data_IF_078986551172
#
_entry.id   IF_078986551172
#
_cell.length_a   1.000
_cell.length_b   1.000
_cell.length_c   1.000
_cell.angle_alpha   90.00
_cell.angle_beta   90.00
_cell.angle_gamma   90.00
#
_symmetry.space_group_name_H-M   'P 1'
#
loop_
_entity.id
_entity.type
_entity.pdbx_description
1 polymer ?
#
# COMPACT_ATOMS: atom_id res chain seq x y z
N UNK A 1 10.33 17.99 11.95
CA UNK A 1 11.13 19.50 10.45
C UNK A 1 9.95 19.56 9.78
N UNK A 2 9.89 20.72 9.27
CA UNK A 2 9.27 21.84 8.58
C UNK A 2 8.99 20.65 7.28
N UNK A 3 7.61 21.01 6.76
CA UNK A 3 7.12 20.47 5.44
C UNK A 3 7.98 20.69 4.20
N UNK A 4 8.26 22.21 4.39
CA UNK A 4 9.03 22.88 2.96
C UNK A 4 10.49 22.40 3.81
N UNK A 5 11.52 22.28 4.01
CA UNK A 5 12.43 21.50 4.54
C UNK A 5 12.33 20.30 3.54
N UNK A 6 11.46 19.84 3.87
CA UNK A 6 11.31 18.22 3.41
C UNK A 6 11.09 18.17 1.75
N UNK A 7 10.19 19.18 1.18
CA UNK A 7 10.22 19.09 0.16
C UNK A 7 11.19 19.47 -1.06
N UNK A 8 12.29 20.43 0.17
CA UNK A 8 13.14 20.80 -0.67
C UNK A 8 14.50 19.89 -1.09
N UNK A 9 14.21 19.18 0.50
CA UNK A 9 15.18 17.96 -0.01
C UNK A 9 14.46 16.85 -0.89
N UNK A 10 13.69 16.47 -0.75
CA UNK A 10 12.83 15.56 -2.30
C UNK A 10 13.38 16.61 -3.53
N UNK A 11 13.40 17.33 -3.73
CA UNK A 11 13.51 18.23 -4.85
C UNK A 11 15.31 18.12 -5.09
N UNK A 12 16.09 18.34 -4.55
CA UNK A 12 17.16 18.01 -4.07
C UNK A 12 17.54 17.00 -4.74
N UNK A 13 16.93 16.05 -4.08
CA UNK A 13 17.51 14.15 -4.20
C UNK A 13 17.09 14.14 -5.72
N UNK A 14 16.03 14.47 -5.73
CA UNK A 14 15.24 14.65 -7.36
C UNK A 14 16.04 14.86 -8.73
N UNK A 15 16.88 16.22 -8.15
CA UNK A 15 17.81 16.93 -9.19
C UNK A 15 19.07 15.86 -9.34
N UNK A 16 19.42 14.87 -8.32
CA UNK A 16 20.51 14.29 -8.29
C UNK A 16 20.17 13.00 -8.83
N UNK A 17 19.13 12.34 -9.09
CA UNK A 17 18.78 11.19 -9.67
C UNK A 17 18.36 11.63 -11.50
N UNK A 18 17.84 12.36 -11.60
CA UNK A 18 17.05 12.84 -12.98
C UNK A 18 18.08 13.12 -14.16
N UNK A 19 19.12 13.86 -14.00
CA UNK A 19 20.11 13.81 -14.92
C UNK A 19 19.95 14.76 -15.73
N UNK A 20 19.32 14.88 -16.77
CA UNK A 20 19.10 16.27 -18.10
C UNK A 20 17.40 15.78 -18.00
N UNK A 21 16.30 15.12 -17.11
CA UNK A 21 15.16 16.08 -17.22
C UNK A 21 14.45 16.50 -15.49
N UNK A 22 13.58 17.43 -15.82
CA UNK A 22 13.05 17.83 -14.31
C UNK A 22 11.78 17.40 -14.25
N UNK A 23 12.28 16.35 -13.15
CA UNK A 23 11.26 15.83 -11.97
C UNK A 23 11.26 17.08 -11.15
N UNK A 24 9.67 17.28 -10.77
CA UNK A 24 9.37 18.20 -9.63
C UNK A 24 8.35 17.91 -8.84
N UNK A 25 8.84 18.48 -7.52
CA UNK A 25 8.27 17.70 -6.57
C UNK A 25 7.18 19.09 -6.06
N UNK A 26 6.14 19.22 -5.98
CA UNK A 26 5.25 19.73 -6.01
C UNK A 26 4.12 19.67 -4.78
N UNK A 27 3.65 20.51 -3.50
CA UNK A 27 2.69 20.35 -2.77
C UNK A 27 1.04 19.86 -3.55
N UNK A 28 0.56 18.56 -3.12
CA UNK A 28 -1.35 19.18 -3.59
C UNK A 28 -1.37 20.50 -2.88
N UNK A 29 -2.86 20.38 -4.08
CA UNK A 29 -3.32 21.91 -4.07
C UNK A 29 -4.60 21.11 -3.01
N UNK A 30 -4.93 20.23 -2.76
CA UNK A 30 -5.81 19.74 -1.91
C UNK A 30 -5.72 18.97 -0.76
N UNK A 31 -4.08 18.65 -0.69
CA UNK A 31 -3.79 17.76 0.64
C UNK A 31 -2.94 18.40 0.99
N UNK A 32 -2.96 19.33 1.96
CA UNK A 32 -1.72 19.89 2.33
C UNK A 32 -0.10 19.12 3.26
N UNK A 33 -0.76 17.71 3.17
CA UNK A 33 0.08 17.23 3.89
C UNK A 33 0.95 15.80 2.44
N UNK A 34 0.42 16.62 1.63
CA UNK A 34 0.91 15.36 0.56
C UNK A 34 1.82 16.10 -0.73
N UNK A 35 2.88 15.23 -0.93
CA UNK A 35 3.54 15.93 -2.26
C UNK A 35 3.81 15.32 -3.22
N UNK A 36 3.54 15.69 -4.16
CA UNK A 36 3.11 14.78 -5.63
C UNK A 36 5.05 15.34 -6.22
N UNK A 37 4.77 14.38 -6.65
CA UNK A 37 5.89 14.57 -7.75
C UNK A 37 5.35 14.08 -9.11
N UNK A 38 5.93 14.96 -10.30
CA UNK A 38 5.74 14.57 -11.49
C UNK A 38 5.84 13.24 -12.38
N UNK A 39 5.64 12.59 -12.81
CA UNK A 39 5.96 11.25 -14.05
C UNK A 39 7.11 12.23 -15.49
N UNK A 40 7.97 11.75 -15.68
CA UNK A 40 8.25 11.73 -17.00
C UNK A 40 7.46 10.84 -18.18
N UNK A 41 7.21 11.42 -18.98
CA UNK A 41 6.51 10.99 -20.35
C UNK A 41 7.55 10.37 -21.14
N UNK A 42 8.04 8.84 -20.93
CA UNK A 42 9.04 7.97 -21.85
C UNK A 42 8.53 7.45 -22.42
N UNK A 43 7.25 7.64 -23.03
CA UNK A 43 6.53 7.35 -24.11
C UNK A 43 7.06 7.64 -25.48
N UNK A 44 7.90 8.90 -25.25
CA UNK A 44 8.41 8.98 -26.93
C UNK A 44 10.21 9.09 -26.78
N UNK A 45 10.55 8.56 -25.41
CA UNK A 45 12.27 7.88 -25.37
C UNK A 45 12.33 6.62 -25.42
N UNK A 46 12.94 5.83 -26.24
CA UNK A 46 12.83 4.37 -26.38
C UNK A 46 14.75 4.20 -25.62
N UNK A 47 14.53 3.61 -24.24
CA UNK A 47 15.50 3.71 -23.21
C UNK A 47 16.04 2.55 -24.05
N UNK A 48 17.49 2.86 -24.45
CA UNK A 48 18.64 1.79 -25.16
C UNK A 48 18.75 0.57 -24.09
N UNK A 49 18.49 -0.47 -24.48
CA UNK A 49 18.97 -2.07 -23.99
C UNK A 49 20.59 -2.25 -24.13
N UNK A 50 20.78 -2.72 -22.88
CA UNK A 50 22.48 -2.55 -22.43
C UNK A 50 22.77 -4.53 -23.21
N UNK A 51 24.24 -4.92 -22.80
CA UNK A 51 24.33 -5.86 -23.71
C UNK A 51 24.39 -7.39 -22.25
N UNK A 52 24.87 -5.93 -21.09
CA UNK A 52 24.51 -7.29 -19.24
C UNK A 52 22.91 -6.85 -19.29
N UNK A 53 22.59 -8.07 -18.49
CA UNK A 53 20.85 -8.62 -17.76
C UNK A 53 20.86 -8.73 -16.60
N UNK A 54 19.88 -7.99 -15.96
CA UNK A 54 19.71 -9.19 -14.61
C UNK A 54 17.81 -8.99 -14.54
N UNK A 55 17.84 -10.51 -14.20
CA UNK A 55 16.67 -10.72 -14.27
C UNK A 55 16.06 -10.55 -12.63
N UNK A 56 14.90 -10.30 -12.82
CA UNK A 56 14.01 -9.59 -11.37
C UNK A 56 12.80 -10.58 -11.40
N UNK A 57 12.18 -11.03 -9.87
CA UNK A 57 10.88 -11.68 -9.88
C UNK A 57 10.20 -10.27 -9.93
N UNK A 58 8.54 -10.89 -10.18
CA UNK A 58 7.29 -9.74 -11.11
C UNK A 58 7.47 -9.31 -9.33
N UNK A 59 7.47 -9.29 -8.50
CA UNK A 59 6.93 -8.22 -7.23
C UNK A 59 8.36 -7.15 -7.26
N UNK A 60 9.23 -7.55 -7.28
CA UNK A 60 10.45 -6.50 -7.49
C UNK A 60 9.95 -6.06 -8.31
N UNK A 61 9.49 -6.67 -10.13
CA UNK A 61 9.12 -6.12 -11.09
C UNK A 61 8.68 -4.22 -10.60
N UNK A 62 7.49 -4.87 -10.38
CA UNK A 62 6.23 -3.97 -9.96
C UNK A 62 6.84 -2.88 -9.07
N UNK A 63 7.72 -2.86 -8.19
CA UNK A 63 8.35 -2.36 -7.36
C UNK A 63 8.91 -1.20 -8.12
N UNK A 64 10.23 -2.08 -9.25
CA UNK A 64 11.15 -1.38 -10.09
C UNK A 64 10.24 -0.46 -10.63
N UNK A 65 9.16 -0.51 -11.30
CA UNK A 65 7.94 0.16 -11.67
C UNK A 65 7.65 1.40 -11.45
N UNK A 66 7.82 1.65 -9.97
CA UNK A 66 7.00 2.96 -8.91
C UNK A 66 8.16 3.39 -8.28
N UNK A 67 9.78 2.97 -8.71
CA UNK A 67 10.47 3.79 -8.40
C UNK A 67 11.47 2.93 -7.35
N UNK A 68 11.11 1.72 -7.18
CA UNK A 68 12.28 1.23 -5.96
C UNK A 68 13.35 0.55 -7.07
N UNK A 69 14.45 0.51 -6.33
CA UNK A 69 16.08 -0.06 -6.39
C UNK A 69 15.97 -1.10 -6.33
N UNK A 70 16.61 -2.42 -7.02
CA UNK A 70 16.40 -3.52 -7.08
C UNK A 70 16.87 -4.23 -6.08
N UNK A 71 16.63 -4.90 -4.78
CA UNK A 71 17.20 -4.91 -3.38
C UNK A 71 17.15 -6.87 -3.80
N UNK A 72 18.46 -7.71 -2.97
CA UNK A 72 19.35 -8.60 -3.05
C UNK A 72 18.19 -9.77 -3.42
N UNK A 73 17.01 -10.17 -2.74
CA UNK A 73 15.83 -11.10 -2.50
C UNK A 73 15.46 -11.09 -3.97
N UNK A 74 15.32 -10.21 -4.29
CA UNK A 74 14.20 -9.77 -5.85
C UNK A 74 15.26 -10.18 -7.04
N UNK A 75 16.00 -10.75 -7.04
CA UNK A 75 17.04 -10.95 -8.17
C UNK A 75 16.83 -12.27 -8.26
N UNK A 76 16.26 -12.69 -8.96
CA UNK A 76 16.59 -14.19 -10.04
C UNK A 76 17.75 -14.39 -10.57
N UNK A 77 18.58 -13.78 -11.54
CA UNK A 77 19.33 -14.17 -12.04
C UNK A 77 20.47 -12.72 -12.73
N UNK A 78 21.59 -12.80 -12.43
CA UNK A 78 22.73 -11.78 -13.36
C UNK A 78 23.55 -12.52 -14.02
N UNK A 79 23.98 -11.89 -15.10
CA UNK A 79 25.15 -12.78 -15.77
C UNK A 79 26.76 -12.82 -15.41
N UNK A 80 27.35 -13.90 -15.31
CA UNK A 80 28.68 -13.87 -14.66
C UNK A 80 29.80 -12.70 -15.31
N UNK A 81 30.32 -12.63 -14.48
CA UNK A 81 31.35 -11.77 -14.85
C UNK A 81 31.01 -9.95 -14.70
N UNK A 82 30.00 -10.30 -14.32
CA UNK A 82 29.43 -8.76 -13.62
C UNK A 82 29.90 -7.96 -12.70
N UNK A 83 30.46 -6.60 -12.66
CA UNK A 83 31.17 -6.18 -11.94
C UNK A 83 30.51 -4.70 -11.37
N UNK A 84 30.60 -4.49 -9.71
CA UNK A 84 30.19 -3.21 -9.47
C UNK A 84 30.09 -2.03 -10.26
N UNK A 85 29.67 -1.28 -10.52
CA UNK A 85 29.67 -0.09 -11.50
C UNK A 85 29.38 -0.30 -12.77
N UNK A 86 28.74 -1.35 -12.85
CA UNK A 86 28.95 -2.11 -14.41
C UNK A 86 27.08 -1.60 -14.93
N UNK A 87 26.86 -0.72 -15.89
CA UNK A 87 25.44 -0.68 -16.43
C UNK A 87 24.80 -1.90 -16.60
N UNK A 88 23.38 -2.48 -16.51
CA UNK A 88 22.71 -3.62 -16.56
C UNK A 88 21.38 -2.99 -17.66
N UNK A 89 20.82 -3.49 -18.03
CA UNK A 89 19.48 -3.76 -18.27
C UNK A 89 18.69 -4.80 -17.47
N UNK A 90 17.60 -3.74 -17.02
CA UNK A 90 16.66 -4.50 -16.16
C UNK A 90 15.40 -5.85 -16.31
N UNK A 91 15.32 -6.75 -16.59
CA UNK A 91 13.94 -7.21 -17.37
C UNK A 91 13.33 -8.61 -15.84
N UNK A 92 12.08 -8.51 -16.10
CA UNK A 92 11.15 -9.37 -15.55
C UNK A 92 10.56 -10.57 -16.39
N UNK A 93 10.47 -11.88 -15.90
CA UNK A 93 10.02 -13.12 -16.47
C UNK A 93 8.33 -13.54 -16.23
N UNK A 94 7.52 -12.62 -16.89
CA UNK A 94 5.90 -13.12 -16.88
C UNK A 94 5.83 -14.64 -16.95
N UNK A 95 6.83 -15.35 -17.42
CA UNK A 95 6.03 -16.61 -17.27
C UNK A 95 6.79 -17.64 -16.11
N UNK A 96 7.68 -17.07 -15.27
CA UNK A 96 8.54 -17.64 -14.57
C UNK A 96 8.86 -18.83 -14.45
N UNK A 97 10.01 -18.71 -15.64
CA UNK A 97 10.57 -19.85 -16.30
C UNK A 97 12.07 -19.78 -16.20
N UNK A 98 12.20 -18.38 -15.71
CA UNK A 98 13.79 -18.11 -15.35
C UNK A 98 14.00 -18.21 -13.84
N UNK A 99 15.24 -19.54 -13.70
CA UNK A 99 15.61 -20.20 -12.41
C UNK A 99 16.16 -19.56 -11.18
N UNK A 100 15.95 -19.06 -10.21
CA UNK A 100 17.27 -18.90 -9.29
C UNK A 100 18.65 -18.82 -9.95
N UNK A 101 19.63 -18.08 -9.47
CA UNK A 101 20.97 -18.51 -10.20
C UNK A 101 21.13 -18.93 -11.13
N UNK A 102 20.44 -18.32 -12.68
CA UNK A 102 20.87 -18.99 -13.82
C UNK A 102 22.38 -18.10 -14.10
N UNK A 103 22.65 -18.54 -14.81
CA UNK A 103 24.38 -18.06 -15.10
C UNK A 103 24.72 -17.48 -16.94
N UNK A 104 23.64 -17.80 -17.46
CA UNK A 104 23.41 -17.43 -18.74
C UNK A 104 22.53 -16.29 -19.23
N UNK A 105 22.41 -15.60 -20.21
CA UNK A 105 21.20 -14.87 -20.60
C UNK A 105 19.87 -15.74 -20.56
N UNK A 106 18.58 -14.66 -19.92
CA UNK A 106 17.61 -16.09 -19.88
C UNK A 106 16.87 -15.62 -21.70
N UNK A 107 16.84 -16.95 -22.24
CA UNK A 107 16.86 -16.97 -24.09
C UNK A 107 15.01 -16.31 -24.09
N UNK A 108 14.27 -16.59 -23.20
CA UNK A 108 12.95 -16.04 -23.79
C UNK A 108 12.60 -14.34 -23.76
N UNK A 109 12.54 -14.49 -25.24
CA UNK A 109 11.89 -13.16 -26.24
C UNK A 109 10.79 -12.55 -25.65
N UNK A 110 10.12 -13.16 -24.71
CA UNK A 110 8.56 -12.44 -23.88
C UNK A 110 9.60 -11.71 -22.34
N UNK A 111 10.41 -11.71 -21.94
CA UNK A 111 10.67 -11.10 -21.15
C UNK A 111 10.69 -9.51 -21.21
N UNK A 112 10.49 -8.88 -20.33
CA UNK A 112 9.78 -7.47 -19.81
C UNK A 112 11.24 -6.71 -19.72
N UNK A 113 11.49 -6.01 -20.51
CA UNK A 113 12.38 -4.37 -20.30
C UNK A 113 11.90 -3.91 -19.22
N UNK A 114 12.19 -3.66 -18.21
CA UNK A 114 12.01 -2.72 -17.18
C UNK A 114 12.56 -1.26 -17.24
N UNK A 115 13.99 -1.37 -17.45
CA UNK A 115 14.49 -0.09 -17.74
C UNK A 115 15.94 -0.39 -17.03
N UNK A 116 16.74 0.72 -16.85
CA UNK A 116 18.32 0.56 -16.90
C UNK A 116 19.05 0.66 -15.54
N UNK A 117 20.08 0.06 -15.01
CA UNK A 117 20.31 0.31 -13.28
C UNK A 117 22.16 0.09 -13.56
N UNK A 118 22.45 0.49 -12.36
CA UNK A 118 23.76 -0.10 -12.18
C UNK A 118 24.34 -0.64 -11.05
N UNK A 119 25.40 -1.90 -11.34
CA UNK A 119 25.68 -2.88 -10.23
C UNK A 119 26.23 -2.22 -9.07
N UNK A 120 25.71 -3.03 -7.99
CA UNK A 120 26.03 -2.39 -6.36
C UNK A 120 26.36 -3.94 -5.68
N UNK A 121 25.83 -5.19 -6.28
CA UNK A 121 26.26 -6.15 -5.39
C UNK A 121 26.50 -7.16 -6.66
N UNK A 122 27.70 -7.71 -6.46
CA UNK A 122 28.31 -8.91 -7.23
C UNK A 122 27.20 -10.18 -7.20
N UNK A 123 27.46 -11.30 -8.25
CA UNK A 123 26.73 -12.11 -8.60
C UNK A 123 27.40 -13.28 -7.59
N UNK A 124 28.63 -13.06 -6.83
CA UNK A 124 29.04 -14.14 -5.96
C UNK A 124 28.27 -13.61 -4.78
N UNK A 125 28.42 -12.64 -4.46
CA UNK A 125 27.41 -11.83 -3.30
C UNK A 125 26.06 -12.22 -3.29
N UNK A 126 25.47 -12.66 -3.89
CA UNK A 126 24.21 -12.64 -4.16
C UNK A 126 23.49 -14.22 -4.46
N UNK A 127 24.91 -14.64 -4.97
CA UNK A 127 24.59 -16.35 -5.26
C UNK A 127 25.02 -17.36 -4.66
N UNK A 128 26.33 -17.20 -3.80
CA UNK A 128 27.19 -17.50 -2.87
C UNK A 128 26.68 -18.59 -1.98
N UNK A 129 26.77 -19.53 -1.10
CA UNK A 129 26.62 -20.67 -0.27
C UNK A 129 26.42 -20.22 0.69
N UNK A 130 25.42 -20.27 1.59
CA UNK A 130 24.78 -20.03 2.91
C UNK A 130 24.97 -18.47 3.20
N UNK A 131 24.23 -17.75 1.99
CA UNK A 131 24.19 -16.27 1.79
C UNK A 131 22.47 -15.79 1.94
N UNK A 132 22.37 -15.16 2.86
CA UNK A 132 20.80 -14.57 3.13
C UNK A 132 21.37 -13.24 2.44
N UNK A 133 21.37 -12.60 1.38
CA UNK A 133 21.85 -11.22 0.90
C UNK A 133 21.00 -10.13 1.32
N UNK A 134 21.33 -9.54 1.85
CA UNK A 134 20.32 -8.18 2.06
C UNK A 134 20.73 -6.62 1.13
N UNK A 135 20.24 -5.73 1.02
CA UNK A 135 20.46 -4.38 0.91
C UNK A 135 20.26 -4.48 -0.93
N UNK A 136 20.82 -3.25 -1.43
CA UNK A 136 20.46 -2.85 -2.96
C UNK A 136 21.30 -3.83 -4.14
N UNK A 137 21.07 -4.42 -4.20
CA UNK A 137 21.79 -5.09 -5.53
C UNK A 137 21.92 -4.50 -6.61
N UNK A 138 20.91 -3.42 -7.44
CA UNK A 138 20.95 -2.65 -8.14
C UNK A 138 20.61 -1.67 -8.06
N UNK A 139 21.20 -0.11 -8.28
CA UNK A 139 20.59 0.85 -8.07
C UNK A 139 19.98 1.64 -9.74
N UNK A 140 18.41 1.18 -9.69
CA UNK A 140 17.89 1.79 -11.12
C UNK A 140 18.44 3.23 -11.23
N UNK A 141 18.40 3.37 -12.71
CA UNK A 141 18.71 4.85 -12.99
C UNK A 141 18.16 5.16 -13.73
N UNK A 142 16.69 4.19 -14.90
CA UNK A 142 15.89 4.71 -15.63
C UNK A 142 15.00 3.71 -15.63
N UNK A 143 13.88 4.00 -15.86
CA UNK A 143 12.53 3.40 -15.78
C UNK A 143 11.82 3.44 -16.91
N UNK A 144 10.91 2.35 -17.75
CA UNK A 144 9.97 2.65 -18.32
C UNK A 144 8.92 3.17 -18.09
N UNK A 145 8.93 3.29 -16.77
CA UNK A 145 7.38 3.54 -16.61
C UNK A 145 7.47 5.65 -15.87
N UNK A 146 8.78 5.81 -16.31
CA UNK A 146 9.45 7.65 -15.73
C UNK A 146 9.03 7.87 -14.35
N UNK A 147 8.68 6.80 -13.84
CA UNK A 147 9.11 7.10 -11.75
C UNK A 147 10.17 7.26 -11.68
N UNK A 148 10.34 8.53 -10.92
CA UNK A 148 12.05 8.65 -10.16
C UNK A 148 12.06 7.25 -8.79
N UNK A 149 13.35 6.62 -9.27
CA UNK A 149 13.72 6.18 -8.00
C UNK A 149 13.90 6.56 -6.71
N UNK A 150 12.67 6.82 -5.88
CA UNK A 150 12.76 6.96 -4.49
C UNK A 150 13.06 6.04 -3.43
N UNK A 151 13.80 5.47 -3.10
CA UNK A 151 14.70 4.64 -2.11
C UNK A 151 14.04 5.00 -1.39
N UNK A 152 14.07 4.06 0.23
CA UNK A 152 13.81 4.58 1.73
C UNK A 152 14.98 5.28 2.34
N UNK A 153 16.12 5.33 1.31
CA UNK A 153 17.52 5.71 1.56
C UNK A 153 16.88 7.73 1.24
N UNK A 154 16.04 7.97 0.21
CA UNK A 154 15.68 9.32 -0.38
C UNK A 154 15.73 10.05 0.58
N UNK A 155 14.94 9.87 1.54
CA UNK A 155 14.95 11.02 2.50
C UNK A 155 15.25 10.25 4.16
N UNK A 156 15.69 11.04 5.43
CA UNK A 156 15.98 10.10 6.79
C UNK A 156 15.12 9.88 6.98
N UNK A 157 15.08 8.51 7.10
CA UNK A 157 13.41 8.28 7.99
C UNK A 157 12.92 8.51 9.16
N UNK A 158 11.12 8.30 8.79
CA UNK A 158 10.14 8.84 9.59
C UNK A 158 9.64 10.26 9.33
N UNK A 159 10.04 11.11 8.18
CA UNK A 159 9.95 12.30 7.82
C UNK A 159 8.84 12.28 6.49
N UNK A 160 8.67 10.81 5.82
CA UNK A 160 7.48 10.75 4.76
C UNK A 160 7.20 9.43 4.59
N UNK A 161 6.62 8.94 3.77
CA UNK A 161 6.06 7.92 3.55
C UNK A 161 5.59 7.87 2.40
N UNK A 162 5.96 7.11 1.30
CA UNK A 162 5.07 6.87 0.35
C UNK A 162 3.56 6.25 0.49
N UNK A 163 2.70 6.99 -0.30
CA UNK A 163 1.61 6.05 0.23
C UNK A 163 0.59 6.45 -1.13
N UNK A 164 -0.15 5.51 -1.93
CA UNK A 164 -1.20 5.79 -2.39
C UNK A 164 -2.18 7.20 -2.64
N UNK A 165 -3.07 7.41 -3.70
CA UNK A 165 -4.00 8.85 -3.11
C UNK A 165 -4.91 8.17 -2.71
N UNK A 166 -5.20 7.02 -2.97
CA UNK A 166 -6.64 6.49 -2.79
C UNK A 166 -6.65 5.81 -0.82
N UNK A 167 -5.25 5.89 -0.52
CA UNK A 167 -4.78 4.93 1.19
C UNK A 167 -4.83 6.60 1.70
N UNK A 168 -4.45 7.73 0.93
CA UNK A 168 -4.61 8.75 1.77
C UNK A 168 -5.72 9.54 1.80
N UNK A 169 -7.13 9.23 0.88
CA UNK A 169 -8.20 9.07 1.13
C UNK A 169 -8.90 8.86 1.79
N UNK A 170 -8.81 7.27 2.10
CA UNK A 170 -9.02 6.43 3.33
C UNK A 170 -9.45 7.31 4.43
N UNK A 171 -7.94 7.81 5.18
CA UNK A 171 -7.54 8.56 6.31
C UNK A 171 -8.51 10.09 6.16
N UNK A 172 -8.66 10.52 5.11
CA UNK A 172 -9.32 11.74 4.92
C UNK A 172 -10.74 11.80 5.38
N UNK A 173 -10.78 10.87 4.73
CA UNK A 173 -12.49 10.53 4.78
C UNK A 173 -13.20 9.94 5.91
N UNK A 174 -12.18 9.35 6.88
CA UNK A 174 -11.82 9.37 8.46
C UNK A 174 -11.89 10.56 8.89
N UNK A 175 -11.42 11.42 9.18
CA UNK A 175 -10.81 13.10 9.49
C UNK A 175 -10.73 12.47 10.99
N UNK A 176 -9.82 12.08 11.35
CA UNK A 176 -9.40 11.80 12.91
C UNK A 176 -8.91 13.21 12.98
N UNK A 177 -9.63 13.80 14.77
CA UNK A 177 -9.35 14.44 15.34
C UNK A 177 -8.34 13.99 16.58
N UNK A 178 -7.78 15.37 17.26
CA UNK A 178 -6.62 15.37 18.46
C UNK A 178 -7.06 14.24 19.24
N UNK A 179 -8.41 14.45 19.44
CA UNK A 179 -8.91 13.48 21.33
C UNK A 179 -9.92 12.79 20.84
N UNK A 180 -9.83 11.62 19.64
CA UNK A 180 -10.94 10.63 19.47
C UNK A 180 -10.11 9.68 19.82
N UNK A 181 -10.69 8.37 20.06
CA UNK A 181 -10.55 7.26 20.03
C UNK A 181 -10.97 6.29 18.85
N UNK A 182 -9.87 6.15 18.13
CA UNK A 182 -9.65 5.46 16.88
C UNK A 182 -9.31 4.37 16.67
N UNK A 183 -9.73 3.33 15.83
CA UNK A 183 -9.45 1.59 15.93
C UNK A 183 -9.32 1.67 14.20
N UNK A 184 -7.90 1.28 14.09
CA UNK A 184 -7.45 0.50 12.95
C UNK A 184 -7.46 -1.19 12.51
N UNK A 185 -8.49 -1.74 12.47
CA UNK A 185 -8.95 -3.02 12.47
C UNK A 185 -7.75 -3.99 11.56
N UNK A 186 -7.43 -3.64 10.52
CA UNK A 186 -6.51 -4.55 9.72
C UNK A 186 -5.02 -3.54 9.57
N UNK A 187 -4.45 -2.89 10.06
CA UNK A 187 -3.16 -2.32 10.54
C UNK A 187 -1.92 -2.22 9.63
N UNK A 188 -1.71 -3.45 9.24
CA UNK A 188 0.02 -3.94 8.90
C UNK A 188 -0.51 -4.02 7.68
N UNK A 189 0.09 -3.04 6.97
CA UNK A 189 2.10 -2.92 7.11
C UNK A 189 1.87 -1.38 8.29
N UNK A 190 0.79 -0.42 8.42
CA UNK A 190 0.87 0.57 9.12
C UNK A 190 1.24 1.89 8.85
N UNK A 191 1.04 1.95 7.24
CA UNK A 191 1.21 4.00 6.57
C UNK A 191 -0.27 4.26 7.04
N UNK A 192 -1.71 3.42 6.79
CA UNK A 192 -2.85 4.27 6.96
C UNK A 192 -2.43 4.94 8.56
N UNK A 193 -2.49 3.88 9.69
CA UNK A 193 -2.25 3.96 10.49
C UNK A 193 -1.23 5.17 11.46
N UNK A 194 -0.16 5.33 10.48
CA UNK A 194 0.90 6.00 10.98
C UNK A 194 0.31 7.64 10.44
N UNK A 195 -0.78 7.54 9.35
CA UNK A 195 -1.24 8.66 8.51
C UNK A 195 -2.29 9.12 9.74
N UNK A 196 -3.11 8.08 10.03
CA UNK A 196 -3.91 8.71 11.59
C UNK A 196 -3.27 9.34 12.13
N UNK A 197 -1.94 8.95 13.26
CA UNK A 197 -1.31 9.20 13.98
C UNK A 197 -0.91 10.61 14.06
N UNK A 198 -0.59 11.00 12.67
CA UNK A 198 -0.06 12.34 12.00
C UNK A 198 -1.31 13.63 12.37
N UNK A 199 -1.98 12.86 11.53
CA UNK A 199 -3.43 13.92 11.81
C UNK A 199 -3.48 14.19 13.26
N UNK A 200 -3.98 13.12 14.02
CA UNK A 200 -4.45 13.42 15.57
C UNK A 200 -2.82 13.97 16.44
N UNK A 201 -1.80 14.54 15.98
CA UNK A 201 -0.42 14.55 16.38
C UNK A 201 -0.40 14.01 17.61
N UNK A 202 0.02 12.68 17.47
CA UNK A 202 -0.25 11.73 18.26
C UNK A 202 -0.93 12.02 19.98
N UNK A 203 -2.02 12.44 19.59
CA UNK A 203 -2.76 13.02 20.83
C UNK A 203 -4.58 12.50 20.51
N UNK A 204 -4.83 12.45 22.11
CA UNK A 204 -6.05 11.37 21.82
C UNK A 204 -5.83 9.83 21.88
N UNK A 205 -6.19 8.78 21.46
CA UNK A 205 -5.89 7.10 21.23
C UNK A 205 -6.20 6.56 20.10
N UNK A 206 -5.07 5.60 19.51
CA UNK A 206 -5.01 5.32 18.34
C UNK A 206 -4.53 3.38 18.48
N UNK A 207 -5.89 2.96 18.54
CA UNK A 207 -5.63 1.33 18.60
C UNK A 207 -5.68 0.57 17.43
N UNK A 208 -4.28 -0.22 16.95
CA UNK A 208 -3.96 -0.54 16.01
C UNK A 208 -3.90 -2.05 16.21
N UNK A 209 -4.55 -3.08 15.43
CA UNK A 209 -4.90 -4.22 15.52
C UNK A 209 -4.46 -5.23 14.08
N UNK A 210 -3.64 -6.02 14.27
CA UNK A 210 -3.94 -7.40 12.85
C UNK A 210 -3.65 -8.51 13.60
N UNK A 211 -3.60 -10.01 12.89
CA UNK A 211 -4.03 -10.80 13.29
C UNK A 211 -2.26 -11.37 13.65
N UNK A 212 -1.52 -11.53 13.01
CA UNK A 212 -0.72 -12.35 12.61
C UNK A 212 0.65 -12.08 13.40
N UNK A 213 1.44 -12.48 13.93
CA UNK A 213 2.50 -11.90 15.02
C UNK A 213 3.94 -11.20 14.27
N UNK A 214 4.16 -11.49 12.86
CA UNK A 214 4.70 -11.20 12.05
C UNK A 214 4.29 -9.86 11.31
N UNK A 215 3.41 -9.60 10.97
CA UNK A 215 2.66 -8.31 10.49
C UNK A 215 2.37 -7.44 11.60
N UNK A 216 2.25 -7.73 12.86
CA UNK A 216 2.30 -6.97 14.18
C UNK A 216 3.40 -6.89 14.08
N UNK A 217 4.60 -7.30 13.92
CA UNK A 217 5.69 -6.47 14.29
C UNK A 217 6.42 -6.04 12.83
N UNK A 218 5.86 -5.89 12.13
CA UNK A 218 6.15 -4.88 10.54
C UNK A 218 5.39 -3.19 10.99
N UNK A 219 4.20 -3.58 11.78
CA UNK A 219 3.32 -2.58 12.09
C UNK A 219 3.92 -1.42 13.00
N UNK A 220 4.61 -2.36 14.55
CA UNK A 220 5.77 -1.93 15.39
C UNK A 220 6.90 -1.01 14.89
N UNK A 221 7.04 -1.51 14.01
CA UNK A 221 9.01 -1.42 13.03
C UNK A 221 8.26 0.00 12.36
N UNK A 222 7.10 0.09 11.87
CA UNK A 222 6.86 1.14 11.14
C UNK A 222 6.39 2.30 11.85
N UNK A 223 5.90 1.91 12.89
CA UNK A 223 5.29 2.99 13.80
C UNK A 223 6.58 3.44 14.52
N UNK A 224 7.20 2.90 15.11
CA UNK A 224 8.57 3.16 15.87
C UNK A 224 9.66 4.19 14.91
N UNK A 225 9.63 3.79 13.78
CA UNK A 225 11.03 4.84 12.50
C UNK A 225 9.84 6.03 12.38
N UNK A 226 8.64 6.44 12.36
CA UNK A 226 7.62 7.00 12.57
C UNK A 226 7.48 8.14 13.86
N UNK A 227 7.67 7.56 14.67
CA UNK A 227 7.31 7.95 16.15
C UNK A 227 5.70 8.15 16.44
N UNK A 228 5.27 6.91 16.07
CA UNK A 228 3.11 7.27 15.88
C UNK A 228 3.34 6.67 17.46
N UNK A 229 2.45 7.42 18.19
CA UNK A 229 2.08 6.66 19.20
C UNK A 229 0.72 6.02 19.16
N UNK A 230 0.78 5.15 19.02
CA UNK A 230 0.00 3.55 18.78
C UNK A 230 0.25 2.54 19.76
N UNK A 231 -1.03 1.99 20.04
CA UNK A 231 -1.33 0.87 20.65
C UNK A 231 -1.77 -0.23 19.87
N UNK A 232 -0.56 -1.36 19.81
CA UNK A 232 -0.27 -2.47 19.42
C UNK A 232 -1.01 -3.72 19.85
N UNK A 233 -2.07 -4.39 19.10
CA UNK A 233 -2.43 -6.20 19.83
C UNK A 233 -2.34 -6.61 18.64
N UNK A 234 -2.11 -8.27 18.66
CA UNK A 234 -2.12 -9.17 18.15
C UNK A 234 -3.58 -9.88 17.93
N UNK A 235 -4.14 -9.93 17.40
CA UNK A 235 -6.46 -10.18 17.59
C UNK A 235 -6.59 -10.31 16.23
N UNK A 236 -7.46 -11.27 16.31
CA UNK A 236 -8.65 -11.76 15.04
C UNK A 236 -9.41 -10.57 15.26
N UNK A 237 -9.85 -9.31 14.95
CA UNK A 237 -10.29 -8.40 14.14
C UNK A 237 -11.50 -8.64 13.93
N UNK A 238 -12.27 -9.78 13.96
CA UNK A 238 -13.72 -10.49 13.65
C UNK A 238 -13.79 -10.73 14.93
N UNK A 239 -13.22 -10.98 16.16
CA UNK A 239 -13.51 -11.19 17.41
C UNK A 239 -13.48 -10.19 18.48
N UNK A 240 -13.42 -8.76 18.30
CA UNK A 240 -12.84 -7.65 19.48
C UNK A 240 -13.67 -7.39 19.96
N UNK A 241 -15.07 -7.35 19.65
CA UNK A 241 -16.26 -6.93 20.62
C UNK A 241 -16.55 -7.73 21.25
N UNK A 242 -16.94 -7.82 22.26
CA UNK A 242 -17.82 -8.13 24.05
C UNK A 242 -18.93 -8.94 23.05
N UNK A 243 -19.34 -9.81 23.43
CA UNK A 243 -20.62 -10.61 22.49
C UNK A 243 -21.61 -10.70 24.30
N UNK A 244 -20.88 -10.92 25.26
CA UNK A 244 -21.62 -11.12 26.28
C UNK A 244 -21.09 -9.69 27.09
N UNK A 245 -22.47 -9.14 28.11
CA UNK A 245 -22.36 -7.78 28.96
C UNK A 245 -21.33 -8.18 30.39
N UNK A 246 -21.53 -9.73 30.33
CA UNK A 246 -21.08 -10.22 31.92
C UNK A 246 -19.53 -10.46 32.02
N UNK A 247 -19.10 -10.39 30.69
CA UNK A 247 -17.46 -10.63 30.77
C UNK A 247 -17.33 -9.01 30.97
N UNK A 248 -16.20 -8.77 31.92
CA UNK A 248 -15.15 -7.60 32.42
C UNK A 248 -14.26 -7.45 30.78
N UNK A 249 -14.93 -6.38 30.26
CA UNK A 249 -14.10 -6.22 29.00
C UNK A 249 -12.90 -5.67 29.40
N UNK A 250 -11.60 -6.06 29.14
CA UNK A 250 -10.42 -4.96 29.26
C UNK A 250 -10.38 -3.81 29.12
N UNK A 251 -10.11 -2.95 29.87
CA UNK A 251 -9.98 -1.40 29.22
C UNK A 251 -9.20 -1.04 28.19
N UNK A 252 -9.44 0.25 27.45
CA UNK A 252 -9.11 0.31 26.21
C UNK A 252 -7.77 0.30 26.24
N UNK A 253 -6.93 0.38 27.34
CA UNK A 253 -5.48 0.37 27.36
C UNK A 253 -5.23 -0.81 27.65
N UNK A 254 -5.75 -1.97 28.01
CA UNK A 254 -5.45 -3.27 28.31
C UNK A 254 -5.61 -4.02 26.89
N UNK A 255 -6.63 -3.73 25.76
CA UNK A 255 -6.22 -4.45 24.45
C UNK A 255 -8.02 -5.28 24.43
N UNK A 256 -8.11 -6.07 23.38
CA UNK A 256 -9.38 -6.53 23.05
C UNK A 256 -9.49 -7.79 24.04
N UNK A 257 -10.65 -7.79 24.25
CA UNK A 257 -12.27 -7.36 23.89
C UNK A 257 -12.25 -6.51 23.93
N UNK A 258 -13.11 -5.54 23.23
CA UNK A 258 -13.58 -4.32 23.29
C UNK A 258 -15.48 -3.78 23.54
N UNK A 259 -15.67 -2.99 24.41
CA UNK A 259 -17.13 -3.22 24.60
C UNK A 259 -17.77 -2.38 23.30
N UNK A 260 -18.95 -2.88 23.28
CA UNK A 260 -19.65 -1.95 21.95
C UNK A 260 -19.83 -0.06 22.51
N UNK A 261 -19.92 -0.04 20.98
CA UNK A 261 -19.96 1.86 20.60
C UNK A 261 -18.98 2.57 22.29
N UNK A 262 -17.76 1.54 21.51
CA UNK A 262 -16.04 2.28 21.90
C UNK A 262 -15.75 3.61 21.46
N UNK A 263 -15.75 3.57 20.04
CA UNK A 263 -14.95 3.87 19.52
C UNK A 263 -15.60 5.27 18.74
N UNK A 264 -15.03 6.20 18.23
CA UNK A 264 -15.36 7.37 17.74
C UNK A 264 -15.20 7.34 16.32
N UNK A 265 -13.91 6.53 16.05
CA UNK A 265 -13.76 6.06 14.51
C UNK A 265 -13.05 5.14 14.26
N UNK A 266 -13.47 4.23 13.15
CA UNK A 266 -13.28 2.51 12.74
C UNK A 266 -12.54 3.06 11.67
N UNK A 267 -11.43 2.53 11.18
CA UNK A 267 -10.76 2.18 9.82
C UNK A 267 -10.63 0.57 9.29
N UNK A 268 -11.89 0.50 8.76
CA UNK A 268 -11.62 -1.21 8.09
C UNK A 268 -10.90 -0.81 6.74
N UNK A 269 -10.03 -0.73 6.57
CA UNK A 269 -8.89 -1.61 5.50
C UNK A 269 -9.09 -2.93 5.24
N UNK A 270 -10.30 -3.38 4.94
CA UNK A 270 -10.39 -4.81 4.72
C UNK A 270 -9.72 -5.99 4.09
N UNK A 271 -9.14 -7.26 4.50
CA UNK A 271 -7.90 -8.07 3.46
C UNK A 271 -9.28 -8.16 2.08
N UNK A 272 -8.17 -7.75 1.33
CA UNK A 272 -8.85 -7.88 -0.30
C UNK A 272 -7.81 -8.66 -1.63
N UNK A 273 -8.63 -9.53 -2.14
CA UNK A 273 -7.68 -9.83 -3.83
C UNK A 273 -6.86 -8.98 -4.39
N UNK A 274 -6.54 -8.09 -3.70
CA UNK A 274 -5.64 -6.89 -4.05
C UNK A 274 -5.50 -6.65 -5.67
N UNK A 275 -6.81 -6.64 -6.71
CA UNK A 275 -6.82 -6.84 -7.89
C UNK A 275 -6.12 -5.23 -8.63
N UNK A 276 -6.43 -4.19 -7.63
CA UNK A 276 -6.63 -2.96 -7.70
C UNK A 276 -5.04 -2.57 -7.90
N UNK A 277 -4.27 -3.49 -7.33
CA UNK A 277 -2.82 -3.22 -7.57
C UNK A 277 -1.71 -2.97 -9.03
N UNK A 278 -1.19 -1.88 -9.24
CA UNK A 278 -0.71 -1.11 -10.50
C UNK A 278 1.15 -1.04 -9.86
N UNK A 279 1.67 -0.92 -10.60
CA UNK A 279 1.14 -2.20 -12.35
C UNK A 279 1.51 -3.56 -11.35
N UNK A 280 0.75 -4.66 -12.51
CA UNK A 280 0.14 -5.33 -12.03
C UNK A 280 0.91 -6.52 -13.05
N UNK A 281 1.81 -7.38 -12.79
CA UNK A 281 2.03 -8.81 -14.00
C UNK A 281 1.52 -9.80 -13.94
N UNK A 282 0.53 -10.07 -12.50
CA UNK A 282 0.75 -11.02 -12.77
C UNK A 282 -0.84 -11.39 -11.50
N UNK A 283 -2.15 -11.97 -12.20
CA UNK A 283 -3.04 -12.50 -10.98
C UNK A 283 -2.77 -13.62 -10.14
N UNK A 284 -2.62 -13.78 -9.18
CA UNK A 284 -2.78 -15.02 -8.54
C UNK A 284 -3.90 -15.47 -7.71
N UNK A 285 -4.96 -14.71 -7.90
CA UNK A 285 -6.20 -14.98 -7.68
C UNK A 285 -6.92 -16.25 -8.15
N UNK A 286 -7.46 -17.07 -6.95
CA UNK A 286 -8.08 -18.50 -7.53
C UNK A 286 -9.23 -18.13 -7.29
N UNK A 287 -10.18 -18.90 -7.93
CA UNK A 287 -11.50 -19.26 -7.34
C UNK A 287 -12.14 -19.46 -6.47
N UNK A 288 -11.41 -20.00 -5.69
CA UNK A 288 -11.30 -20.29 -4.02
C UNK A 288 -11.05 -18.96 -2.67
N UNK A 289 -10.01 -18.57 -3.54
CA UNK A 289 -10.08 -16.92 -3.29
C UNK A 289 -10.65 -16.00 -3.49
N UNK A 290 -11.25 -16.14 -4.50
CA UNK A 290 -12.52 -15.68 -5.18
C UNK A 290 -13.85 -15.05 -3.54
N UNK A 291 -13.82 -16.54 -3.38
CA UNK A 291 -15.89 -16.69 -2.54
C UNK A 291 -15.16 -16.66 -1.27
N UNK A 292 -14.05 -16.67 -0.68
CA UNK A 292 -13.87 -16.41 1.19
C UNK A 292 -13.47 -15.09 1.65
N UNK A 293 -13.22 -13.53 0.88
CA UNK A 293 -12.68 -12.84 1.28
C UNK A 293 -14.26 -11.99 1.48
N UNK A 294 -15.37 -11.95 0.91
CA UNK A 294 -16.63 -11.59 1.38
C UNK A 294 -17.28 -12.09 2.82
N UNK A 295 -17.21 -13.08 2.82
CA UNK A 295 -17.57 -13.72 3.73
C UNK A 295 -16.77 -12.97 5.35
N UNK A 296 -15.28 -12.71 5.22
CA UNK A 296 -14.99 -12.60 6.47
C UNK A 296 -14.87 -10.82 6.33
N UNK A 297 -15.20 -10.07 5.33
CA UNK A 297 -15.27 -8.99 5.28
C UNK A 297 -16.39 -8.34 6.01
N UNK A 298 -17.54 -9.11 5.71
CA UNK A 298 -19.13 -9.09 6.36
C UNK A 298 -18.72 -9.22 8.33
N UNK A 299 -17.91 -10.28 8.49
CA UNK A 299 -17.60 -10.54 9.52
C UNK A 299 -16.83 -9.42 10.48
N UNK A 300 -15.52 -9.09 9.87
CA UNK A 300 -15.01 -7.87 10.06
C UNK A 300 -16.16 -6.75 10.33
N UNK A 301 -16.68 -6.32 9.17
CA UNK A 301 -17.73 -4.73 9.28
C UNK A 301 -18.57 -5.40 10.27
N UNK A 302 -18.91 -6.43 10.49
CA UNK A 302 -20.12 -6.25 12.04
C UNK A 302 -19.01 -6.03 13.32
N UNK A 303 -18.41 -6.70 13.48
CA UNK A 303 -17.33 -5.86 14.28
C UNK A 303 -17.45 -4.78 14.58
N UNK A 304 -16.81 -4.07 13.27
CA UNK A 304 -16.58 -2.46 13.17
C UNK A 304 -17.80 -2.05 14.10
N UNK A 305 -19.05 -2.18 13.29
CA UNK A 305 -20.37 -1.64 13.58
C UNK A 305 -21.06 -1.51 14.78
N UNK A 306 -20.42 -2.67 15.40
CA UNK A 306 -20.99 -2.95 16.84
C UNK A 306 -19.61 -2.04 18.04
N UNK A 307 -18.44 -1.68 17.45
CA UNK A 307 -17.53 -1.28 18.59
C UNK A 307 -18.07 0.43 18.43
N UNK A 308 -18.87 0.71 17.14
CA UNK A 308 -18.40 2.33 16.90
C UNK A 308 -19.84 3.04 17.63
N UNK A 309 -19.30 4.16 18.42
CA UNK A 309 -19.77 4.98 18.88
C UNK A 309 -21.13 5.61 18.35
N UNK A 310 -22.54 6.12 18.19
CA UNK A 310 -23.43 6.61 17.90
C UNK A 310 -23.05 8.03 17.00
N UNK A 311 -23.19 8.74 16.06
CA UNK A 311 -22.51 9.65 15.03
C UNK A 311 -21.43 9.42 15.07
N UNK A 312 -20.25 8.05 14.94
CA UNK A 312 -19.10 8.10 14.92
C UNK A 312 -19.01 7.92 13.50
N UNK A 313 -17.87 7.59 13.13
CA UNK A 313 -17.74 7.23 11.62
C UNK A 313 -17.06 6.13 11.27
N UNK A 314 -17.10 5.30 10.36
CA UNK A 314 -16.53 4.18 10.25
C UNK A 314 -16.18 4.05 8.50
N UNK A 315 -14.94 3.67 8.03
CA UNK A 315 -14.54 3.83 6.61
C UNK A 315 -13.78 2.14 6.44
N UNK A 316 -14.74 1.87 5.58
CA UNK A 316 -14.45 0.77 4.81
C UNK A 316 -13.77 0.67 3.50
N UNK A 317 -12.56 0.39 3.54
CA UNK A 317 -11.89 0.17 2.34
C UNK A 317 -11.17 -1.00 1.80
N UNK A 318 -10.88 -1.06 0.61
CA UNK A 318 -10.05 -1.64 0.09
C UNK A 318 -9.34 -1.60 -1.35
N UNK A 319 -8.22 -2.51 -1.52
CA UNK A 319 -7.92 -3.03 -2.73
C UNK A 319 -7.98 -3.15 -3.82
N UNK A 320 -9.17 -3.69 -3.91
CA UNK A 320 -10.01 -4.64 -4.94
C UNK A 320 -10.86 -3.80 -5.90
N UNK A 321 -11.16 -4.33 -7.07
CA UNK A 321 -12.09 -3.60 -8.14
C UNK A 321 -13.43 -4.25 -8.00
N UNK A 322 -13.43 -5.46 -7.66
CA UNK A 322 -14.90 -6.14 -7.78
C UNK A 322 -15.89 -5.87 -7.18
N UNK A 323 -16.88 -5.85 -7.72
CA UNK A 323 -18.54 -5.42 -7.42
C UNK A 323 -18.64 -6.02 -5.88
N UNK A 324 -18.47 -7.43 -5.70
CA UNK A 324 -18.77 -8.07 -4.35
C UNK A 324 -18.12 -7.82 -2.93
N UNK A 325 -16.50 -7.45 -3.21
CA UNK A 325 -16.13 -7.22 -2.39
C UNK A 325 -16.39 -5.49 -1.51
N UNK A 326 -16.80 -4.23 -2.93
CA UNK A 326 -17.18 -3.46 -2.72
C UNK A 326 -18.52 -2.77 -2.58
N UNK A 327 -19.09 -2.42 -3.50
CA UNK A 327 -20.60 -1.47 -4.01
C UNK A 327 -21.51 -3.20 -2.99
N UNK A 328 -21.04 -4.33 -2.87
CA UNK A 328 -22.05 -5.40 -2.58
C UNK A 328 -22.00 -5.29 -1.17
N UNK A 329 -20.76 -5.18 -0.57
CA UNK A 329 -20.73 -4.83 1.22
C UNK A 329 -21.60 -3.22 1.46
N UNK A 330 -21.03 -2.77 0.85
CA UNK A 330 -22.17 -1.20 1.31
C UNK A 330 -23.27 -1.74 1.22
N UNK A 331 -23.87 -2.25 0.19
CA UNK A 331 -25.45 -2.63 0.13
C UNK A 331 -26.08 -3.62 1.16
N UNK A 332 -25.04 -5.05 1.63
CA UNK A 332 -25.55 -5.77 2.97
C UNK A 332 -25.31 -4.41 3.77
N UNK A 333 -24.68 -3.85 4.07
CA UNK A 333 -23.86 -3.13 5.50
C UNK A 333 -25.59 -2.26 5.71
N UNK A 334 -25.93 -1.28 4.52
CA UNK A 334 -27.40 -0.81 4.70
C UNK A 334 -28.45 -1.21 4.81
N UNK A 335 -28.49 -2.28 4.20
CA UNK A 335 -29.48 -3.64 4.38
C UNK A 335 -29.30 -3.87 6.04
N UNK A 336 -28.28 -4.44 6.31
CA UNK A 336 -28.19 -4.86 7.62
C UNK A 336 -28.64 -4.40 8.88
N UNK A 337 -27.87 -3.24 9.15
CA UNK A 337 -27.24 -1.92 9.92
C UNK A 337 -28.35 -1.01 9.25
N UNK A 338 -29.34 -1.07 10.24
CA UNK A 338 -30.11 0.49 9.81
C UNK A 338 -30.24 1.34 10.78
N UNK A 339 -28.67 1.61 11.98
CA UNK A 339 -28.07 2.56 12.11
C UNK A 339 -27.34 3.22 11.35
N UNK A 340 -26.84 2.72 10.15
CA UNK A 340 -25.66 3.02 9.35
C UNK A 340 -26.32 3.93 7.88
N UNK A 341 -25.74 5.03 8.12
CA UNK A 341 -26.06 6.22 6.83
C UNK A 341 -24.78 6.23 5.92
N UNK A 342 -24.44 6.13 4.66
CA UNK A 342 -23.97 7.14 3.85
C UNK A 342 -23.75 8.60 3.91
N UNK A 343 -22.42 8.79 4.39
CA UNK A 343 -22.29 10.30 4.36
C UNK A 343 -21.47 10.67 3.10
N UNK A 344 -21.24 12.08 2.97
CA UNK A 344 -20.69 12.63 1.98
C UNK A 344 -19.06 12.93 2.33
N UNK A 345 -18.27 12.76 1.20
CA UNK A 345 -16.72 12.80 1.28
C UNK A 345 -16.47 14.44 0.90
N UNK A 346 -15.70 14.95 1.81
CA UNK A 346 -15.49 16.42 1.80
C UNK A 346 -14.86 16.51 0.25
N UNK A 347 -13.69 15.61 -0.26
CA UNK A 347 -12.79 15.78 -1.59
C UNK A 347 -13.30 15.00 -2.18
N UNK A 348 -13.65 14.71 -3.35
CA UNK A 348 -13.47 13.39 -4.27
C UNK A 348 -12.44 13.51 -5.82
N UNK A 349 -12.05 12.59 -5.15
CA UNK A 349 -11.40 12.09 -6.58
C UNK A 349 -11.02 11.34 -7.16
N UNK A 350 -11.80 10.10 -6.51
CA UNK A 350 -12.15 9.06 -7.56
C UNK A 350 -13.59 8.96 -8.33
N UNK A 351 -13.97 8.08 -8.72
CA UNK A 351 -15.41 7.95 -9.96
C UNK A 351 -16.49 7.59 -8.52
N UNK A 352 -17.71 7.66 -9.20
CA UNK A 352 -18.42 7.08 -8.36
C UNK A 352 -18.63 5.94 -8.12
N UNK A 353 -19.27 5.01 -7.25
CA UNK A 353 -19.58 3.46 -7.61
C UNK A 353 -20.25 3.35 -8.32
N UNK A 354 -19.86 2.09 -8.78
CA UNK A 354 -20.36 1.54 -10.16
C UNK A 354 -22.18 0.65 -10.18
N UNK A 355 -22.73 1.19 -10.96
CA UNK A 355 -23.91 0.11 -10.97
C UNK A 355 -23.62 -1.21 -10.96
N UNK A 356 -25.13 -2.25 -10.51
CA UNK A 356 -25.27 -3.65 -10.68
C UNK A 356 -25.30 -3.57 -9.37
N UNK A 357 -26.01 -3.23 -8.31
CA UNK A 357 -26.39 -3.58 -6.91
C UNK A 357 -27.71 -2.70 -6.84
N UNK A 358 -28.48 -2.43 -5.38
CA UNK A 358 -29.63 -1.95 -4.90
C UNK A 358 -29.20 -0.27 -4.72
N UNK A 359 -28.03 0.32 -4.80
CA UNK A 359 -27.65 1.26 -4.60
C UNK A 359 -27.85 2.44 -5.28
N UNK A 360 -29.02 3.51 -5.28
CA UNK A 360 -29.42 4.54 -5.80
C UNK A 360 -27.96 4.90 -6.42
N UNK A 361 -28.50 5.82 -7.28
CA UNK A 361 -27.70 6.77 -8.06
C UNK A 361 -27.06 8.04 -7.19
N UNK A 362 -27.64 8.27 -6.28
CA UNK A 362 -27.47 9.43 -5.14
C UNK A 362 -26.57 8.74 -4.16
N UNK A 363 -26.83 7.08 -3.51
CA UNK A 363 -26.25 6.34 -3.08
C UNK A 363 -24.24 5.95 -3.29
N UNK A 364 -24.37 6.42 -5.15
CA UNK A 364 -22.87 5.62 -5.85
C UNK A 364 -22.25 7.09 -5.77
N UNK A 365 -22.49 8.05 -6.05
CA UNK A 365 -21.54 9.50 -5.60
C UNK A 365 -21.36 9.69 -3.87
N UNK A 366 -21.81 9.02 -3.09
CA UNK A 366 -21.09 8.68 -1.57
C UNK A 366 -19.99 7.88 -1.56
N UNK A 367 -19.59 7.12 -2.88
CA UNK A 367 -18.53 5.97 -2.30
C UNK A 367 -17.51 6.42 -3.38
N UNK A 368 -16.40 6.10 -3.10
CA UNK A 368 -15.45 6.86 -4.33
C UNK A 368 -14.51 5.34 -5.14
N UNK A 369 -14.62 5.55 -6.08
CA UNK A 369 -13.71 4.28 -6.46
C UNK A 369 -12.86 4.89 -7.76
N UNK A 370 -11.54 4.30 -7.20
CA UNK A 370 -9.67 4.56 -8.01
C UNK A 370 -9.47 3.58 -9.12
N UNK A 371 -9.65 3.82 -10.25
CA UNK A 371 -9.38 2.39 -10.82
C UNK A 371 -10.26 2.68 -12.36
N UNK A 372 -10.00 1.72 -13.29
CA UNK A 372 -10.66 1.89 -14.33
C UNK A 372 -12.16 2.45 -14.53
N UNK A 373 -12.99 2.69 -15.48
CA UNK A 373 -14.27 3.15 -15.81
C UNK A 373 -14.94 2.37 -15.69
N UNK A 374 -14.62 0.97 -15.98
CA UNK A 374 -15.63 -0.48 -16.08
C UNK A 374 -15.50 -1.30 -15.33
N UNK A 375 -15.74 -1.90 -15.22
CA UNK A 375 -15.83 -3.35 -14.42
C UNK A 375 -15.13 -4.73 -15.35
N UNK A 376 -13.60 -5.05 -15.25
CA UNK A 376 -13.32 -6.34 -15.94
C UNK A 376 -14.12 -7.63 -15.87
N UNK A 377 -15.33 -7.46 -15.19
CA UNK A 377 -15.89 -8.56 -14.78
C UNK A 377 -16.89 -8.56 -15.79
N UNK A 378 -17.18 -7.64 -16.68
CA UNK A 378 -17.85 -7.47 -17.16
C UNK A 378 -17.46 -7.19 -18.51
#
# INVERSE_FOLDING_TARGET
MDRKIVKELIQEQLNAVAGAHGFQAEYSDFLPNVIVINHIDIKHEKLQKLPSEVMVDLDCAAAVLRGAHIYAPGVLSMISGTLIGDKVSIYADLNRKCKKGLLKIFPDSRKVFLGNGVVKMTRSMLFGDNLAPKGVAVGVTETISGCPSIGDAFLPSGFAMLQNLPSIMCVNALDPQKNDLVLDMCASPGNKTIHIAALMENQGTLIAIDKTAGKVAQLRKTCQIFAAKVRIFQADSSKIAVEDPGQTAANVDQGPPFLPETFDKILLDAPCRVLGKRPEFHNRVTEKVLKSYVPLQRKLFTSAVSLLKPKGRLVYSTCTITLAENEGIVEWALRTFKCLRLVNIAQHFGSPGWPGTTLTEVQRTKVQRFGPNLDPDT
#
